data_IF_518289586594
#
_entry.id   IF_518289586594
#
_cell.length_a   1.000
_cell.length_b   1.000
_cell.length_c   1.000
_cell.angle_alpha   90.00
_cell.angle_beta   90.00
_cell.angle_gamma   90.00
#
_symmetry.space_group_name_H-M   'P 1'
#
loop_
_entity.id
_entity.type
_entity.pdbx_description
1 polymer ?
#
# COMPACT_ATOMS: atom_id res chain seq x y z
N UNK A 1 2.50 11.89 -7.10
CA UNK A 1 1.55 11.62 -6.83
C UNK A 1 1.47 10.21 -5.85
N UNK A 2 1.75 10.31 -4.15
CA UNK A 2 2.41 9.80 -2.93
C UNK A 2 1.19 9.28 -2.77
N UNK A 3 0.42 7.64 -2.63
CA UNK A 3 -0.29 7.70 -2.21
C UNK A 3 0.28 5.93 -0.97
N UNK A 4 -0.74 6.62 0.35
CA UNK A 4 -0.65 5.28 1.16
C UNK A 4 -1.85 4.57 1.23
N UNK A 5 -1.44 3.43 1.26
CA UNK A 5 -3.19 2.15 1.46
C UNK A 5 -2.88 1.45 2.67
N UNK A 6 -3.84 1.68 3.46
CA UNK A 6 -3.67 0.74 4.62
C UNK A 6 -5.15 -0.01 4.85
N UNK A 7 -4.26 -1.30 4.83
CA UNK A 7 -5.27 -2.59 4.63
C UNK A 7 -4.76 -3.82 5.26
N UNK A 8 -5.64 -3.89 6.66
CA UNK A 8 -5.05 -4.14 8.25
C UNK A 8 -6.30 -5.56 8.08
N UNK A 9 -7.43 -5.94 7.21
CA UNK A 9 -8.27 -6.48 6.95
C UNK A 9 -7.59 -8.02 7.28
N UNK A 10 -8.62 -9.17 7.08
CA UNK A 10 -8.46 -10.26 6.29
C UNK A 10 -7.77 -10.35 5.11
N UNK A 11 -7.00 -11.50 5.09
CA UNK A 11 -5.60 -11.50 3.12
C UNK A 11 -6.83 -11.59 2.31
N UNK A 12 -8.17 -12.03 2.22
CA UNK A 12 -9.24 -11.78 1.08
C UNK A 12 -9.36 -10.55 0.79
N UNK A 13 -9.42 -9.25 1.61
CA UNK A 13 -9.74 -8.25 1.70
C UNK A 13 -8.58 -7.25 1.37
N UNK A 14 -7.46 -7.49 1.74
CA UNK A 14 -6.67 -7.31 1.50
C UNK A 14 -5.88 -7.78 -0.59
N UNK A 15 -6.44 -8.52 -0.78
CA UNK A 15 -6.11 -8.70 -2.28
C UNK A 15 -7.52 -8.46 -3.28
N UNK A 16 -8.55 -8.05 -2.75
CA UNK A 16 -9.38 -7.40 -3.55
C UNK A 16 -8.92 -6.27 -3.66
N UNK A 17 -8.36 -5.45 -2.81
CA UNK A 17 -8.38 -3.99 -2.20
C UNK A 17 -7.21 -3.71 -3.83
N UNK A 18 -5.71 -4.85 -3.76
CA UNK A 18 -4.99 -4.77 -5.46
C UNK A 18 -5.55 -4.41 -6.42
N UNK A 19 -6.75 -4.46 -6.51
CA UNK A 19 -7.89 -4.43 -7.99
C UNK A 19 -7.75 -2.53 -7.80
N UNK A 20 -7.49 -1.85 -7.17
CA UNK A 20 -7.41 -0.47 -7.39
C UNK A 20 -6.26 0.13 -7.76
N UNK A 21 -5.27 -0.35 -7.96
CA UNK A 21 -4.08 -0.11 -8.14
C UNK A 21 -3.57 -0.09 -9.67
N UNK A 22 -4.26 -0.48 -10.43
CA UNK A 22 -4.36 -0.50 -11.90
C UNK A 22 -4.71 1.10 -12.36
N UNK A 23 -6.10 1.46 -11.79
CA UNK A 23 -6.47 2.39 -11.76
C UNK A 23 -6.07 3.99 -10.99
N UNK A 24 -5.14 3.60 -9.82
CA UNK A 24 -4.44 5.01 -9.34
C UNK A 24 -3.02 4.88 -10.28
N UNK A 25 -2.64 4.11 -10.57
CA UNK A 25 -1.02 4.31 -11.87
C UNK A 25 -1.99 5.18 -13.24
N UNK A 26 -3.07 4.65 -13.89
CA UNK A 26 -3.30 5.03 -15.07
C UNK A 26 -4.16 6.39 -14.94
N UNK A 27 -4.87 6.89 -13.46
CA UNK A 27 -5.51 8.24 -12.96
C UNK A 27 -4.16 9.47 -12.71
N UNK A 28 -3.30 9.17 -12.18
CA UNK A 28 -1.96 9.57 -11.84
C UNK A 28 -0.99 9.48 -12.38
N UNK A 29 -0.31 10.83 -13.30
CA UNK A 29 1.01 10.43 -13.83
C UNK A 29 2.19 10.16 -12.97
N UNK A 30 3.09 9.47 -12.39
CA UNK A 30 4.01 9.64 -11.64
C UNK A 30 3.60 9.05 -10.04
N UNK A 31 2.16 7.98 -10.36
CA UNK A 31 2.16 7.32 -8.81
C UNK A 31 2.79 7.01 -7.99
N UNK A 32 3.41 7.20 -7.19
CA UNK A 32 3.62 6.09 -6.00
C UNK A 32 3.61 5.42 -4.83
N UNK A 33 3.12 4.36 -4.41
CA UNK A 33 2.33 3.52 -3.76
C UNK A 33 2.94 3.11 -3.06
N UNK A 34 2.89 3.15 -1.42
CA UNK A 34 2.82 2.05 -0.08
C UNK A 34 1.82 1.87 0.21
N UNK A 35 2.07 0.73 0.83
CA UNK A 35 1.37 0.11 1.30
C UNK A 35 1.24 -0.12 2.80
N UNK A 36 0.82 0.02 3.80
CA UNK A 36 1.02 -0.76 5.58
C UNK A 36 0.11 -2.19 5.52
N UNK A 37 -0.13 -3.27 5.78
CA UNK A 37 -0.46 -4.66 6.28
C UNK A 37 0.29 -5.26 7.46
N UNK A 38 -0.73 -6.28 7.74
CA UNK A 38 -0.29 -7.04 8.49
C UNK A 38 0.69 -8.29 8.05
N UNK A 39 1.31 -8.87 8.92
CA UNK A 39 2.17 -9.93 8.81
C UNK A 39 1.37 -10.53 7.56
N UNK A 40 0.50 -11.66 8.00
CA UNK A 40 -0.56 -12.45 7.28
C UNK A 40 -0.23 -12.13 6.44
N UNK A 41 -0.55 -10.80 5.33
CA UNK A 41 -0.74 -10.56 4.18
C UNK A 41 0.52 -10.14 3.51
N UNK A 42 1.63 -10.30 4.36
CA UNK A 42 2.66 -9.04 3.41
C UNK A 42 3.15 -10.26 2.03
N UNK A 43 2.99 -11.47 2.18
CA UNK A 43 3.67 -12.34 1.05
C UNK A 43 3.01 -12.53 -0.24
N UNK A 44 1.90 -11.60 0.02
CA UNK A 44 1.18 -11.54 -1.21
C UNK A 44 1.09 -10.17 -1.56
N UNK A 45 1.73 -8.92 -1.18
CA UNK A 45 1.82 -7.83 -1.83
C UNK A 45 3.46 -7.44 -2.26
N UNK A 46 4.74 -7.97 -1.75
CA UNK A 46 6.31 -7.80 -1.55
C UNK A 46 6.34 -8.24 -3.16
N UNK A 47 5.52 -8.58 -4.02
CA UNK A 47 6.25 -9.29 -5.08
C UNK A 47 5.04 -8.43 -6.18
N UNK A 48 4.02 -7.29 -5.89
CA UNK A 48 3.28 -6.76 -6.91
C UNK A 48 4.19 -5.63 -7.34
N UNK A 49 4.21 -5.48 -8.68
CA UNK A 49 4.68 -4.44 -9.40
C UNK A 49 4.62 -2.87 -9.13
N UNK A 50 3.19 -2.85 -8.83
CA UNK A 50 2.22 -1.45 -8.74
C UNK A 50 2.99 -0.93 -7.14
N UNK A 51 3.19 -1.89 -6.36
CA UNK A 51 3.43 -1.13 -5.29
C UNK A 51 4.97 -1.23 -4.91
N UNK A 52 5.48 0.24 -4.60
CA UNK A 52 6.64 0.72 -4.26
C UNK A 52 6.89 0.11 -2.70
N UNK A 53 6.43 0.25 -2.07
CA UNK A 53 7.29 -0.02 -0.46
C UNK A 53 5.51 -1.22 0.37
N UNK A 54 6.07 -1.97 0.73
CA UNK A 54 5.44 -2.72 1.69
C UNK A 54 5.87 -2.83 3.27
N UNK A 55 5.22 -1.78 3.98
CA UNK A 55 4.97 -1.78 5.88
C UNK A 55 4.41 -2.60 6.43
N UNK A 56 4.95 -3.50 7.23
CA UNK A 56 4.64 -4.34 8.13
C UNK A 56 3.90 -3.05 9.25
N UNK A 57 2.81 -3.18 9.53
CA UNK A 57 2.18 -2.62 10.74
C UNK A 57 2.23 -3.22 12.31
N UNK A 58 3.42 -2.02 12.71
CA UNK A 58 3.80 -2.69 13.96
C UNK A 58 4.65 -1.20 14.61
N UNK A 59 5.69 -1.44 15.93
CA UNK A 59 6.49 -0.45 15.72
C UNK A 59 7.78 0.00 14.81
N UNK A 60 7.64 0.92 14.62
CA UNK A 60 8.54 1.85 13.91
C UNK A 60 8.25 2.01 12.27
N UNK A 61 6.86 1.52 12.20
CA UNK A 61 5.98 1.80 10.54
C UNK A 61 6.45 3.60 10.45
N UNK A 62 6.00 3.88 11.56
CA UNK A 62 6.10 5.84 11.40
C UNK A 62 7.54 6.23 11.14
N UNK A 63 8.53 5.57 11.64
CA UNK A 63 10.14 5.82 10.96
C UNK A 63 9.89 5.79 9.48
N UNK A 64 9.18 4.60 9.01
CA UNK A 64 9.63 4.19 7.65
C UNK A 64 8.54 5.21 6.49
N UNK A 65 7.55 6.22 7.00
CA UNK A 65 6.55 6.82 6.58
C UNK A 65 7.26 7.92 6.08
N UNK A 66 8.26 8.84 5.67
CA UNK A 66 9.21 9.47 6.10
C UNK A 66 9.32 10.97 5.09
N UNK A 67 7.35 10.25 4.08
CA UNK A 67 7.42 11.14 3.06
C UNK A 67 6.06 11.70 3.54
N UNK A 68 5.32 12.51 3.20
CA UNK A 68 4.34 13.19 3.18
C UNK A 68 3.35 12.50 1.62
N UNK A 69 1.79 12.26 2.12
CA UNK A 69 1.11 11.87 0.91
C UNK A 69 0.00 12.25 0.92
N UNK A 70 -0.50 12.17 -0.56
CA UNK A 70 -1.33 13.19 -0.89
C UNK A 70 -3.19 12.71 -0.92
N UNK A 71 -3.02 11.55 -0.81
CA UNK A 71 -3.82 10.90 -0.91
C UNK A 71 -3.66 9.53 0.33
N UNK A 72 -4.76 9.47 0.85
CA UNK A 72 -4.60 7.85 2.25
C UNK A 72 -6.11 7.50 1.65
N UNK A 73 -5.97 5.86 1.57
CA UNK A 73 -7.44 4.81 1.43
C UNK A 73 -7.08 3.39 2.55
N UNK A 74 -7.89 3.46 3.23
CA UNK A 74 -8.40 2.62 4.04
C UNK A 74 -9.39 1.71 3.99
#
# INVERSE_FOLDING_TARGET
>A
MNVLIIKLGAMGDVIRTTAILPGLKEKYNNCSIDWITKKASFDILKNNDLIENVHLIGKNTENSLNKEYDLIIN
#
